data_IF_212709115833
#
_entry.id   IF_212709115833
#
_cell.length_a   1.000
_cell.length_b   1.000
_cell.length_c   1.000
_cell.angle_alpha   90.00
_cell.angle_beta   90.00
_cell.angle_gamma   90.00
#
_symmetry.space_group_name_H-M   'P 1'
#
loop_
_entity.id
_entity.type
_entity.pdbx_description
1 polymer ?
#
# COMPACT_ATOMS: atom_id res chain seq x y z
N UNK A 1 55.43 -4.98 -45.16
CA UNK A 1 54.36 -5.22 -44.73
C UNK A 1 53.80 -6.57 -44.63
N UNK A 2 53.90 -7.16 -43.35
CA UNK A 2 53.70 -8.98 -43.10
C UNK A 2 52.15 -9.17 -43.02
N UNK A 3 51.87 -9.87 -44.16
CA UNK A 3 50.16 -10.56 -44.20
C UNK A 3 50.07 -11.39 -43.06
N UNK A 4 49.75 -10.85 -41.79
CA UNK A 4 49.37 -11.60 -40.73
C UNK A 4 48.65 -13.23 -41.61
N UNK A 5 49.13 -14.42 -41.31
CA UNK A 5 48.02 -15.26 -41.54
C UNK A 5 47.18 -15.67 -40.37
N UNK A 6 46.19 -15.55 -40.39
CA UNK A 6 45.04 -15.75 -39.25
C UNK A 6 44.97 -17.51 -39.44
N UNK A 7 45.58 -18.21 -38.58
CA UNK A 7 45.51 -18.97 -38.21
C UNK A 7 44.17 -19.76 -38.02
N UNK A 8 43.48 -20.48 -38.92
CA UNK A 8 42.03 -20.93 -38.59
C UNK A 8 41.83 -21.56 -37.46
N UNK A 9 40.30 -21.27 -36.87
CA UNK A 9 40.81 -22.37 -34.97
C UNK A 9 40.77 -23.39 -35.17
N UNK A 10 41.33 -24.26 -34.38
CA UNK A 10 41.10 -25.68 -33.92
C UNK A 10 39.64 -26.08 -34.31
N UNK A 11 38.71 -26.97 -34.71
CA UNK A 11 37.88 -27.66 -34.74
C UNK A 11 37.10 -27.76 -33.53
N UNK A 12 38.22 -28.09 -31.96
CA UNK A 12 37.69 -28.24 -30.90
C UNK A 12 37.72 -26.62 -30.54
N UNK A 13 38.13 -25.96 -30.27
CA UNK A 13 37.97 -24.32 -30.35
C UNK A 13 36.89 -23.66 -30.64
N UNK A 14 36.40 -24.13 -32.54
CA UNK A 14 35.44 -23.53 -32.87
C UNK A 14 34.27 -23.77 -32.36
N UNK A 15 34.21 -25.37 -31.81
CA UNK A 15 32.99 -26.17 -31.23
C UNK A 15 32.63 -25.35 -30.42
N UNK A 16 34.11 -24.95 -29.12
CA UNK A 16 33.14 -24.48 -27.79
C UNK A 16 33.16 -23.18 -27.89
N UNK A 17 33.33 -21.96 -28.93
CA UNK A 17 33.48 -20.93 -29.68
C UNK A 17 31.04 -21.01 -29.95
N UNK A 18 30.90 -22.33 -30.54
CA UNK A 18 29.39 -22.48 -30.98
C UNK A 18 28.55 -22.38 -29.61
N UNK A 19 29.22 -23.80 -28.96
CA UNK A 19 28.59 -24.12 -27.84
C UNK A 19 27.98 -23.03 -26.80
N UNK A 20 29.34 -22.16 -26.48
CA UNK A 20 29.61 -21.13 -25.79
C UNK A 20 28.13 -19.57 -26.41
N UNK A 21 28.54 -19.24 -27.42
CA UNK A 21 27.21 -18.58 -27.99
C UNK A 21 26.05 -19.27 -27.63
N UNK A 22 25.42 -20.86 -27.95
CA UNK A 22 24.57 -20.50 -27.72
C UNK A 22 24.03 -21.16 -26.14
N UNK A 23 24.91 -21.06 -25.41
CA UNK A 23 24.68 -21.29 -23.99
C UNK A 23 24.44 -19.69 -23.79
N UNK A 24 24.73 -18.62 -23.82
CA UNK A 24 25.08 -17.67 -23.62
C UNK A 24 23.48 -17.49 -24.03
N UNK A 25 22.91 -17.34 -25.17
CA UNK A 25 22.20 -16.94 -26.12
C UNK A 25 20.57 -17.70 -24.88
N UNK A 26 20.82 -18.77 -24.86
CA UNK A 26 19.85 -19.60 -24.10
C UNK A 26 19.75 -19.04 -22.67
N UNK A 27 21.31 -18.66 -22.10
CA UNK A 27 21.26 -18.15 -20.72
C UNK A 27 20.48 -16.73 -20.42
N UNK A 28 20.57 -15.71 -21.43
CA UNK A 28 20.12 -14.79 -21.53
C UNK A 28 18.34 -14.49 -21.50
N UNK A 29 18.44 -15.32 -22.77
CA UNK A 29 16.94 -15.68 -22.95
C UNK A 29 15.48 -15.91 -21.81
N UNK A 30 16.49 -16.92 -21.09
CA UNK A 30 15.75 -17.74 -19.54
C UNK A 30 15.97 -16.39 -18.69
N UNK A 31 17.09 -16.05 -18.30
CA UNK A 31 17.56 -15.06 -17.25
C UNK A 31 16.64 -14.11 -17.27
N UNK A 32 16.66 -13.09 -18.42
CA UNK A 32 16.25 -11.36 -18.47
C UNK A 32 14.83 -11.69 -17.74
N UNK A 33 13.96 -12.42 -18.29
CA UNK A 33 12.68 -12.42 -17.91
C UNK A 33 12.22 -12.35 -16.29
N UNK A 34 13.02 -13.68 -16.05
CA UNK A 34 12.83 -14.30 -14.48
C UNK A 34 13.50 -12.69 -14.03
N UNK A 35 14.90 -12.23 -13.76
CA UNK A 35 14.86 -11.03 -13.43
C UNK A 35 14.47 -10.24 -13.37
N UNK A 36 13.71 -9.55 -14.80
CA UNK A 36 12.85 -8.66 -15.17
C UNK A 36 11.17 -8.47 -13.90
N UNK A 37 10.83 -10.19 -13.89
CA UNK A 37 9.61 -10.45 -12.64
C UNK A 37 9.95 -9.97 -11.48
N UNK A 38 11.06 -10.57 -11.27
CA UNK A 38 11.66 -10.79 -9.61
C UNK A 38 12.04 -9.07 -9.39
N UNK A 39 12.35 -8.32 -10.20
CA UNK A 39 12.94 -6.67 -10.01
C UNK A 39 11.49 -5.93 -10.20
N UNK A 40 10.85 -6.47 -10.84
CA UNK A 40 9.50 -5.44 -11.09
C UNK A 40 8.81 -4.81 -10.05
N UNK A 41 8.52 -5.47 -8.98
CA UNK A 41 7.77 -4.84 -8.00
C UNK A 41 8.86 -3.91 -7.30
N UNK A 42 10.35 -3.45 -7.71
CA UNK A 42 10.81 -2.23 -7.30
C UNK A 42 10.52 -0.96 -8.29
N UNK A 43 10.12 -1.12 -9.73
CA UNK A 43 9.69 -0.02 -10.26
C UNK A 43 8.38 -0.33 -10.33
N UNK A 44 7.84 -0.70 -10.26
CA UNK A 44 5.98 -0.60 -10.52
C UNK A 44 5.41 0.38 -9.15
N UNK A 45 4.92 1.39 -9.95
CA UNK A 45 3.92 1.82 -9.45
C UNK A 45 2.72 1.17 -9.21
N UNK A 46 2.07 1.88 -7.74
CA UNK A 46 0.72 0.82 -7.79
C UNK A 46 -0.25 1.71 -8.14
N UNK A 47 -1.04 1.31 -8.90
CA UNK A 47 -2.63 1.98 -9.11
C UNK A 47 -3.41 2.81 -8.14
N UNK A 48 -3.51 3.37 -8.29
CA UNK A 48 -4.26 4.42 -7.98
C UNK A 48 -5.70 4.16 -8.22
N UNK A 49 -6.71 3.75 -7.11
CA UNK A 49 -7.81 3.14 -7.30
C UNK A 49 -9.01 4.40 -6.13
N UNK A 50 -9.70 4.45 -6.82
CA UNK A 50 -10.74 5.48 -6.49
C UNK A 50 -11.68 4.19 -6.03
N UNK A 51 -12.47 4.49 -4.84
CA UNK A 51 -13.87 3.85 -4.18
C UNK A 51 -14.57 4.47 -3.78
N UNK A 52 -16.13 4.57 -3.96
CA UNK A 52 -17.18 5.24 -3.57
C UNK A 52 -17.03 4.65 -1.66
N UNK A 53 -17.19 5.69 -0.97
CA UNK A 53 -17.30 5.39 0.33
C UNK A 53 -18.76 5.46 0.61
N UNK A 54 -19.15 6.72 0.28
CA UNK A 54 -20.92 7.09 0.63
C UNK A 54 -21.01 8.82 0.25
N UNK A 55 -22.45 9.13 0.43
CA UNK A 55 -22.64 10.58 0.39
C UNK A 55 -22.55 11.42 1.17
N UNK A 56 -21.80 12.84 1.53
CA UNK A 56 -21.55 13.77 2.23
C UNK A 56 -23.01 13.81 3.03
N UNK A 57 -24.05 13.56 2.51
CA UNK A 57 -25.12 14.30 3.24
C UNK A 57 -25.70 12.90 4.66
N UNK A 58 -25.28 11.94 4.31
CA UNK A 58 -24.90 10.89 5.37
C UNK A 58 -23.65 10.76 6.08
N UNK A 59 -22.93 11.55 6.04
CA UNK A 59 -21.37 12.18 7.11
C UNK A 59 -21.68 13.51 7.96
N UNK A 60 -22.81 14.19 7.20
CA UNK A 60 -23.54 15.30 7.87
C UNK A 60 -24.27 14.87 9.33
N UNK A 61 -24.93 13.69 9.37
CA UNK A 61 -25.38 13.24 10.56
C UNK A 61 -25.00 12.47 11.23
N UNK A 62 -23.71 12.48 10.99
CA UNK A 62 -22.95 11.86 12.21
C UNK A 62 -22.61 12.43 13.29
N UNK A 63 -22.94 11.87 14.58
CA UNK A 63 -22.57 12.92 16.05
C UNK A 63 -21.06 12.85 15.99
N UNK A 64 -20.67 14.08 16.82
CA UNK A 64 -19.39 14.90 16.99
C UNK A 64 -18.61 13.59 17.45
N UNK A 65 -17.92 13.23 17.11
CA UNK A 65 -16.72 11.94 17.84
C UNK A 65 -17.36 10.87 18.10
N UNK A 66 -17.99 10.83 17.02
CA UNK A 66 -18.64 9.11 16.92
C UNK A 66 -18.31 8.70 16.16
N UNK A 67 -17.24 7.34 15.90
CA UNK A 67 -16.67 6.98 15.14
C UNK A 67 -17.56 5.66 13.97
N UNK A 68 -17.35 6.01 12.79
CA UNK A 68 -18.80 5.07 11.97
C UNK A 68 -17.33 4.10 11.38
N UNK A 69 -17.38 3.04 11.78
CA UNK A 69 -16.31 2.12 10.57
C UNK A 69 -17.40 1.55 9.41
N UNK A 70 -16.86 1.86 8.40
CA UNK A 70 -17.24 1.54 6.64
C UNK A 70 -16.53 0.43 5.99
N UNK A 71 -16.90 -0.78 5.63
CA UNK A 71 -15.85 -1.52 4.79
C UNK A 71 -15.97 -0.97 3.73
N UNK A 72 -14.97 -1.20 3.07
CA UNK A 72 -14.79 -0.50 1.94
C UNK A 72 -13.99 -1.96 0.79
N UNK A 73 -14.07 -2.04 -0.81
CA UNK A 73 -13.63 -2.63 -1.51
C UNK A 73 -12.65 -2.31 -2.65
N UNK A 74 -11.43 -2.33 -2.44
CA UNK A 74 -10.37 -2.06 -3.97
C UNK A 74 -10.27 -3.08 -4.83
N UNK A 75 -10.82 -3.21 -5.75
CA UNK A 75 -10.50 -3.64 -7.00
C UNK A 75 -8.72 -3.31 -7.46
N UNK A 76 -7.90 -4.20 -7.20
CA UNK A 76 -6.64 -3.77 -7.49
C UNK A 76 -6.29 -4.86 -8.61
N UNK A 77 -5.45 -4.97 -9.62
CA UNK A 77 -4.96 -5.39 -10.51
C UNK A 77 -3.43 -6.04 -10.59
N UNK A 78 -3.09 -6.95 -9.85
CA UNK A 78 -1.63 -7.36 -9.89
C UNK A 78 -0.92 -8.19 -10.62
N UNK A 79 -0.54 -7.92 -11.38
CA UNK A 79 -0.38 -9.20 -12.55
C UNK A 79 -1.32 -9.36 -13.31
N UNK A 80 -1.42 -10.61 -13.76
CA UNK A 80 -2.62 -11.23 -14.06
C UNK A 80 -3.63 -11.27 -13.45
N UNK A 81 -3.71 -11.35 -12.32
CA UNK A 81 -4.96 -11.21 -11.07
C UNK A 81 -5.75 -9.43 -10.81
N UNK A 82 -7.01 -9.93 -11.00
CA UNK A 82 -7.76 -8.33 -10.28
C UNK A 82 -7.83 -9.00 -8.71
N UNK A 83 -7.37 -8.89 -8.11
CA UNK A 83 -7.74 -8.82 -6.36
C UNK A 83 -8.56 -7.43 -5.40
N UNK A 84 -9.65 -8.25 -4.97
CA UNK A 84 -10.73 -7.45 -4.26
C UNK A 84 -10.20 -7.59 -2.77
N UNK A 85 -9.65 -6.26 -2.42
CA UNK A 85 -9.23 -5.64 -0.74
C UNK A 85 -9.89 -5.22 -0.06
N UNK A 86 -10.23 -6.19 0.79
CA UNK A 86 -11.34 -5.63 2.18
C UNK A 86 -10.61 -4.35 2.88
N UNK A 87 -10.77 -3.53 3.19
CA UNK A 87 -10.63 -2.13 4.00
C UNK A 87 -11.67 -1.67 4.92
N UNK A 88 -11.00 -1.24 5.86
CA UNK A 88 -11.88 -0.70 6.94
C UNK A 88 -11.42 0.88 6.93
N UNK A 89 -12.29 1.86 6.91
CA UNK A 89 -12.61 3.46 7.00
C UNK A 89 -13.53 3.54 7.85
N UNK A 90 -12.30 4.42 9.13
CA UNK A 90 -12.63 5.10 10.69
C UNK A 90 -13.30 6.49 9.91
N UNK A 91 -14.81 6.54 10.19
CA UNK A 91 -15.04 8.12 9.97
C UNK A 91 -15.53 8.80 11.11
N UNK A 92 -14.99 10.15 11.38
CA UNK A 92 -14.82 10.96 12.70
C UNK A 92 -15.31 11.83 12.50
N UNK A 93 -16.06 12.82 12.72
CA UNK A 93 -16.99 13.73 12.40
C UNK A 93 -16.09 14.83 13.82
N UNK A 94 -15.39 15.98 13.48
CA UNK A 94 -14.79 16.81 14.80
C UNK A 94 -15.93 17.62 15.41
N UNK A 95 -15.35 18.31 16.85
CA UNK A 95 -16.59 19.10 17.01
C UNK A 95 -16.21 20.36 15.83
N UNK A 96 -15.59 20.99 15.34
CA UNK A 96 -15.71 21.54 14.35
C UNK A 96 -16.12 21.37 13.06
N UNK A 97 -16.95 20.34 12.51
CA UNK A 97 -17.72 19.72 11.52
C UNK A 97 -16.97 19.07 10.47
N UNK A 98 -15.34 19.23 10.59
CA UNK A 98 -14.40 18.63 9.86
C UNK A 98 -14.43 17.19 9.78
N UNK A 99 -14.63 16.66 9.02
CA UNK A 99 -14.53 14.62 8.44
C UNK A 99 -13.24 14.61 8.48
N UNK A 100 -12.58 13.64 9.49
CA UNK A 100 -11.22 12.39 9.40
C UNK A 100 -11.86 11.35 8.94
N UNK A 101 -11.29 10.66 8.12
CA UNK A 101 -11.33 9.31 7.54
C UNK A 101 -9.63 8.55 8.29
N UNK A 102 -9.86 8.01 8.81
CA UNK A 102 -8.73 6.95 9.66
C UNK A 102 -9.04 5.56 9.01
N UNK A 103 -7.62 5.13 8.77
CA UNK A 103 -7.21 3.50 8.80
C UNK A 103 -8.25 3.06 9.94
N UNK A 104 -8.36 1.39 9.87
CA UNK A 104 -8.63 0.75 11.17
C UNK A 104 -7.60 0.12 11.61
N UNK A 105 -5.91 0.04 10.94
CA UNK A 105 -4.72 -0.53 11.21
C UNK A 105 -4.37 0.76 12.41
N UNK A 106 -3.99 -0.61 13.55
CA UNK A 106 -2.81 -0.19 14.31
C UNK A 106 -1.15 0.36 13.64
N UNK A 107 -0.77 1.45 13.79
CA UNK A 107 0.52 1.75 13.20
C UNK A 107 2.17 1.50 13.74
N UNK A 108 1.40 0.20 15.09
CA UNK A 108 2.85 -0.16 15.39
C UNK A 108 2.73 -1.95 14.36
N UNK A 109 1.64 -2.96 14.13
CA UNK A 109 2.12 -3.84 13.49
C UNK A 109 0.60 -4.20 12.69
N UNK A 110 0.28 -3.28 12.40
CA UNK A 110 -1.65 -3.37 11.40
C UNK A 110 -2.61 -4.01 11.89
N UNK A 111 -2.46 -4.35 12.88
CA UNK A 111 -3.92 -5.38 13.81
C UNK A 111 -4.98 -4.53 13.45
N UNK A 112 -6.29 -4.64 13.48
CA UNK A 112 -7.69 -3.95 13.63
C UNK A 112 -7.62 -3.23 14.86
N UNK A 113 -8.30 -1.78 15.06
CA UNK A 113 -8.12 -1.23 16.33
C UNK A 113 -10.08 -1.46 16.69
N UNK A 114 -9.96 -1.49 17.67
CA UNK A 114 -11.70 -1.68 18.36
C UNK A 114 -12.04 -0.40 19.25
N UNK A 115 -13.60 -0.12 18.77
CA UNK A 115 -14.03 1.46 19.64
C UNK A 115 -14.31 1.09 20.62
N UNK A 116 -13.83 1.74 22.04
CA UNK A 116 -13.96 1.66 23.48
C UNK A 116 -15.45 3.05 23.68
N UNK A 117 -16.55 3.47 23.81
CA UNK A 117 -17.17 4.48 23.80
C UNK A 117 -17.18 4.83 25.07
N UNK A 118 -16.66 4.16 26.48
CA UNK A 118 -16.30 4.15 27.70
C UNK A 118 -15.15 5.02 28.13
N UNK A 119 -14.11 4.74 27.05
CA UNK A 119 -13.11 5.48 26.89
C UNK A 119 -12.28 6.64 25.88
N UNK A 120 -13.67 6.58 25.06
CA UNK A 120 -13.66 7.14 23.95
C UNK A 120 -12.23 6.88 22.79
N UNK A 121 -12.05 5.74 22.98
CA UNK A 121 -10.39 5.09 22.71
C UNK A 121 -10.73 4.27 22.00
N UNK A 122 -9.37 4.27 20.20
CA UNK A 122 -9.27 3.25 19.94
C UNK A 122 -8.15 1.94 20.39
N UNK A 123 -8.59 0.80 20.42
CA UNK A 123 -7.40 0.17 21.40
C UNK A 123 -7.45 -1.36 20.52
N UNK A 124 -6.20 -1.21 20.54
CA UNK A 124 -5.19 -2.60 20.05
C UNK A 124 -4.99 -3.67 20.75
N UNK A 125 -6.01 -4.91 20.70
CA UNK A 125 -5.66 -5.80 21.44
C UNK A 125 -4.20 -6.75 21.18
N UNK A 126 -3.31 -6.27 20.65
CA UNK A 126 -2.31 -7.09 20.24
C UNK A 126 -1.00 -6.73 20.99
N UNK A 127 -0.99 -5.41 21.41
CA UNK A 127 0.10 -4.87 22.47
C UNK A 127 -0.39 -3.51 23.14
N UNK A 128 -1.48 -3.60 23.21
CA UNK A 128 -1.82 -2.52 24.06
C UNK A 128 -1.95 -0.89 23.45
N UNK A 129 -2.10 -0.66 22.03
CA UNK A 129 -1.88 0.39 21.41
C UNK A 129 -3.23 1.28 21.81
N UNK A 130 -3.11 2.14 22.21
CA UNK A 130 -4.13 3.65 22.70
C UNK A 130 -4.10 4.89 21.52
N UNK A 131 -5.12 4.58 20.48
CA UNK A 131 -5.42 5.88 20.24
C UNK A 131 -6.62 7.32 20.52
N UNK A 132 -6.57 8.27 20.74
CA UNK A 132 -7.83 8.94 20.86
C UNK A 132 -9.25 8.70 19.68
N UNK A 133 -9.80 9.56 20.09
CA UNK A 133 -11.40 9.91 18.46
C UNK A 133 -10.62 10.13 17.32
N UNK A 134 -9.26 11.08 17.79
CA UNK A 134 -8.62 11.89 16.55
C UNK A 134 -7.44 11.33 15.96
N UNK A 135 -7.46 10.13 16.19
CA UNK A 135 -6.43 9.24 16.21
C UNK A 135 -5.20 8.76 16.52
N UNK A 136 -4.88 10.12 17.49
CA UNK A 136 -3.27 10.44 17.85
C UNK A 136 -3.25 9.48 19.20
N UNK A 137 -1.94 8.90 19.28
CA UNK A 137 -1.34 8.24 20.25
C UNK A 137 -1.64 8.59 21.36
N UNK A 138 -2.35 7.70 22.70
CA UNK A 138 -2.50 8.34 23.74
C UNK A 138 -1.93 7.34 24.84
N UNK A 139 -1.50 5.75 24.54
CA UNK A 139 -0.48 4.85 25.16
C UNK A 139 -0.55 3.96 24.35
N UNK A 140 0.91 3.23 24.96
CA UNK A 140 1.22 1.86 24.48
C UNK A 140 2.17 2.05 23.26
N UNK A 141 2.79 0.80 22.71
CA UNK A 141 4.11 0.80 22.08
C UNK A 141 3.83 1.72 20.03
N UNK A 142 2.76 1.82 19.79
CA UNK A 142 2.13 2.55 18.35
C UNK A 142 3.49 3.98 18.19
N UNK A 143 4.21 3.87 17.02
CA UNK A 143 5.17 5.66 17.90
C UNK A 143 4.36 6.35 16.59
N UNK A 144 3.21 6.23 16.32
CA UNK A 144 2.82 7.40 15.54
C UNK A 144 1.18 7.17 15.37
N UNK A 145 0.67 8.30 15.43
CA UNK A 145 -1.16 8.22 15.06
C UNK A 145 -1.28 7.55 13.86
N UNK A 146 -2.68 7.30 13.79
CA UNK A 146 -3.16 6.85 12.94
C UNK A 146 -3.20 7.16 11.55
N UNK A 147 -3.39 6.39 10.62
CA UNK A 147 -2.79 7.02 9.02
C UNK A 147 -4.20 7.32 8.35
N UNK A 148 -4.71 8.26 7.63
CA UNK A 148 -5.62 8.73 6.85
C UNK A 148 -5.76 8.48 5.75
N UNK A 149 -7.10 7.88 5.34
CA UNK A 149 -7.54 7.74 4.12
C UNK A 149 -7.14 8.90 3.35
N UNK A 150 -6.34 9.30 1.87
CA UNK A 150 -7.07 9.91 0.80
C UNK A 150 -7.89 10.20 0.16
N UNK A 151 -8.58 11.22 0.01
CA UNK A 151 -10.18 11.43 0.03
C UNK A 151 -10.60 12.53 -0.87
N UNK A 152 -11.57 12.53 -1.76
CA UNK A 152 -11.82 13.18 -2.55
C UNK A 152 -13.25 13.63 -2.23
N UNK A 153 -14.01 15.20 -2.63
CA UNK A 153 -15.79 14.74 -2.70
C UNK A 153 -16.08 15.57 -3.98
N UNK A 154 -16.76 14.32 -4.61
CA UNK A 154 -17.27 14.98 -5.99
C UNK A 154 -18.68 14.93 -5.86
N UNK A 155 -19.01 16.13 -6.47
CA UNK A 155 -20.49 16.01 -6.79
C UNK A 155 -21.76 14.83 -5.31
N UNK A 156 -21.29 15.56 -4.09
CA UNK A 156 -21.83 15.23 -2.73
C UNK A 156 -21.30 13.84 -2.36
N UNK A 157 -21.02 12.72 -3.14
CA UNK A 157 -20.09 11.82 -2.72
C UNK A 157 -18.70 12.02 -2.50
N UNK A 158 -18.03 11.19 -1.19
CA UNK A 158 -17.31 10.83 -0.87
C UNK A 158 -16.21 9.41 -1.61
N UNK A 159 -15.11 10.02 -1.97
CA UNK A 159 -14.31 8.84 -2.50
C UNK A 159 -12.89 8.41 -1.86
N UNK A 160 -12.66 7.18 -1.17
CA UNK A 160 -11.30 7.29 -1.15
C UNK A 160 -10.33 6.42 -1.76
N UNK A 161 -9.33 6.78 -1.89
CA UNK A 161 -7.83 6.25 -2.51
C UNK A 161 -7.49 5.34 -2.32
N UNK A 162 -6.85 3.99 -2.85
CA UNK A 162 -6.12 2.78 -2.13
C UNK A 162 -4.71 3.01 -1.73
N UNK A 163 -4.98 4.08 -1.05
CA UNK A 163 -3.34 4.87 -0.24
C UNK A 163 -3.95 5.62 0.56
N UNK A 164 -3.89 5.40 1.79
CA UNK A 164 -3.15 6.07 2.98
C UNK A 164 -1.73 7.01 3.59
N UNK A 165 -2.19 8.03 4.25
CA UNK A 165 -0.47 9.06 4.34
C UNK A 165 -1.00 9.04 6.08
N UNK A 166 0.12 9.60 6.18
CA UNK A 166 0.41 9.47 7.68
C UNK A 166 0.64 11.26 7.88
N UNK A 167 0.11 12.02 8.89
CA UNK A 167 0.35 13.66 9.09
C UNK A 167 1.76 13.90 10.27
N UNK A 168 2.92 13.72 9.79
CA UNK A 168 3.45 14.52 10.54
C UNK A 168 3.65 14.95 12.26
N UNK A 169 2.82 16.13 11.62
CA UNK A 169 2.59 17.32 12.73
C UNK A 169 1.53 16.68 13.77
N UNK A 170 0.60 15.38 13.67
CA UNK A 170 0.27 15.44 14.54
C UNK A 170 0.10 14.26 15.83
N UNK A 171 1.74 14.02 15.78
CA UNK A 171 2.85 13.33 16.54
C UNK A 171 2.10 13.37 18.35
N UNK A 172 1.69 12.29 18.55
CA UNK A 172 1.45 11.94 20.22
C UNK A 172 2.36 12.18 20.62
N UNK A 173 2.40 12.46 22.00
CA UNK A 173 3.26 12.86 23.06
C UNK A 173 4.18 12.10 23.10
#
# INVERSE_FOLDING_TARGET
MAKSSEESPSRRTFMLIVIGLISTVIGVALTVPILGDVLNPLFKKRDIVWTKLGKVSDLEKLKPLAPKFTPVYFRVKEGWSVNTLPRQVVLVKDVSGNFNFFSNQCTHLGCPLHWDSSRQEFLCPCHGGMFNVLGKVTGGPPPRPLYRWVHKIENGTVFVQNKYVYNPNERGI
#
